data_IF_628219125318
#
_entry.id   IF_628219125318
#
_cell.length_a   1.000
_cell.length_b   1.000
_cell.length_c   1.000
_cell.angle_alpha   90.00
_cell.angle_beta   90.00
_cell.angle_gamma   90.00
#
_symmetry.space_group_name_H-M   'P 1'
#
loop_
_entity.id
_entity.type
_entity.pdbx_description
1 polymer ?
#
# COMPACT_ATOMS: atom_id res chain seq x y z
N UNK A 1 39.65 5.42 -72.96
CA UNK A 1 40.98 5.78 -72.21
C UNK A 1 40.49 4.79 -70.80
N UNK A 2 41.86 4.25 -70.29
CA UNK A 2 41.53 2.62 -69.38
C UNK A 2 41.54 3.11 -68.06
N UNK A 3 40.02 2.40 -67.67
CA UNK A 3 39.96 2.12 -66.35
C UNK A 3 40.86 1.17 -65.67
N UNK A 4 41.26 1.48 -64.76
CA UNK A 4 41.79 0.09 -63.83
C UNK A 4 41.49 -0.45 -62.78
N UNK A 5 41.13 -1.52 -62.58
CA UNK A 5 40.59 -1.86 -61.55
C UNK A 5 41.92 -2.42 -60.23
N UNK A 6 41.85 -1.89 -58.94
CA UNK A 6 42.50 -2.59 -58.26
C UNK A 6 41.64 -3.43 -57.34
N UNK A 7 42.10 -4.63 -57.48
CA UNK A 7 41.22 -5.63 -56.54
C UNK A 7 42.09 -6.10 -55.51
N UNK A 8 41.34 -6.02 -53.93
CA UNK A 8 41.78 -5.76 -52.63
C UNK A 8 41.75 -7.02 -52.40
N UNK A 9 42.51 -7.81 -52.29
CA UNK A 9 42.48 -9.24 -51.76
C UNK A 9 42.20 -9.17 -50.32
N UNK A 10 41.24 -9.89 -49.29
CA UNK A 10 41.16 -9.66 -48.16
C UNK A 10 41.58 -11.05 -47.70
N UNK A 11 43.04 -11.07 -47.04
CA UNK A 11 43.40 -12.05 -46.02
C UNK A 11 42.78 -12.58 -45.07
N UNK A 12 42.35 -13.87 -44.54
CA UNK A 12 41.27 -13.95 -43.51
C UNK A 12 41.98 -14.94 -42.65
N UNK A 13 42.66 -13.80 -41.48
CA UNK A 13 43.55 -14.76 -40.67
C UNK A 13 42.59 -15.59 -39.72
N UNK A 14 42.26 -17.11 -39.82
CA UNK A 14 41.89 -17.95 -39.06
C UNK A 14 42.97 -17.82 -37.38
N UNK A 15 42.19 -16.96 -36.14
CA UNK A 15 42.60 -17.59 -35.05
C UNK A 15 41.87 -18.36 -34.47
N UNK A 16 42.26 -19.24 -34.27
CA UNK A 16 41.85 -20.40 -33.17
C UNK A 16 42.07 -20.08 -31.72
N UNK A 17 40.76 -19.63 -31.52
CA UNK A 17 40.92 -19.30 -29.77
C UNK A 17 40.18 -20.30 -29.15
N UNK A 18 41.48 -20.98 -28.41
CA UNK A 18 41.17 -22.24 -27.11
C UNK A 18 39.76 -21.62 -26.35
N UNK A 19 39.31 -22.14 -25.87
CA UNK A 19 38.39 -22.16 -25.15
C UNK A 19 38.74 -22.94 -24.09
N UNK A 20 39.27 -22.43 -22.78
CA UNK A 20 39.82 -22.81 -21.62
C UNK A 20 38.39 -23.00 -21.02
N UNK A 21 37.73 -24.28 -20.55
CA UNK A 21 36.70 -24.29 -19.81
C UNK A 21 36.72 -23.94 -18.56
N UNK A 22 36.70 -22.92 -17.57
CA UNK A 22 36.91 -22.68 -16.59
C UNK A 22 35.13 -22.91 -15.78
N UNK A 23 35.41 -23.95 -15.21
CA UNK A 23 34.24 -24.78 -14.16
C UNK A 23 34.30 -23.67 -13.30
N UNK A 24 33.14 -23.05 -14.01
CA UNK A 24 32.33 -22.12 -12.44
C UNK A 24 31.88 -23.30 -11.42
N UNK A 25 32.15 -23.22 -10.08
CA UNK A 25 31.60 -24.09 -9.55
C UNK A 25 30.22 -23.51 -8.73
N UNK A 26 29.07 -23.69 -9.25
CA UNK A 26 27.71 -23.74 -8.50
C UNK A 26 28.01 -23.68 -6.83
N UNK A 27 28.34 -22.49 -6.36
CA UNK A 27 28.09 -22.47 -4.69
C UNK A 27 26.70 -22.91 -4.61
N UNK A 28 26.36 -24.22 -4.23
CA UNK A 28 25.19 -24.47 -3.04
C UNK A 28 24.92 -23.63 -2.19
N UNK A 29 24.12 -22.23 -3.34
CA UNK A 29 23.16 -21.36 -2.31
C UNK A 29 22.82 -22.93 -1.06
N UNK A 30 22.64 -22.81 0.27
CA UNK A 30 21.43 -23.45 0.88
C UNK A 30 20.59 -22.64 0.94
N UNK A 31 19.47 -23.10 0.84
CA UNK A 31 17.89 -22.75 1.12
C UNK A 31 17.71 -22.00 2.63
N UNK A 32 18.91 -20.99 3.07
CA UNK A 32 18.39 -20.48 4.03
C UNK A 32 17.24 -20.00 3.90
N UNK A 33 15.76 -20.59 3.90
CA UNK A 33 14.56 -19.62 4.32
C UNK A 33 14.99 -18.22 5.16
N UNK A 34 15.03 -17.03 3.72
CA UNK A 34 15.67 -16.12 4.14
C UNK A 34 13.89 -15.18 5.28
N UNK A 35 14.25 -15.68 6.61
CA UNK A 35 13.18 -14.87 7.43
C UNK A 35 12.48 -13.71 7.08
N UNK A 36 12.03 -13.09 6.18
CA UNK A 36 11.62 -11.47 5.69
C UNK A 36 11.36 -10.98 7.23
N UNK A 37 11.46 -9.93 7.39
CA UNK A 37 10.94 -9.20 8.10
C UNK A 37 10.01 -8.18 8.30
N UNK A 38 8.57 -8.09 8.87
CA UNK A 38 7.55 -7.74 8.38
C UNK A 38 7.54 -6.32 8.35
N UNK A 39 8.87 -5.25 8.98
CA UNK A 39 8.72 -4.13 9.27
C UNK A 39 9.34 -3.41 7.80
N UNK A 40 10.13 -4.81 6.70
CA UNK A 40 10.80 -4.48 5.35
C UNK A 40 9.47 -4.68 4.69
N UNK A 41 9.18 -3.45 3.75
CA UNK A 41 8.19 -3.63 2.62
C UNK A 41 9.38 -4.02 2.00
N UNK A 42 9.27 -5.74 1.04
CA UNK A 42 9.73 -6.05 0.38
C UNK A 42 9.71 -5.19 -1.37
N UNK A 43 10.33 -3.94 -1.60
CA UNK A 43 9.99 -3.27 -2.78
C UNK A 43 10.01 -4.21 -4.33
N UNK A 44 10.91 -4.74 -4.51
CA UNK A 44 10.25 -6.21 -5.86
C UNK A 44 9.12 -6.86 -5.81
N UNK A 45 8.48 -7.45 -4.41
CA UNK A 45 7.48 -8.06 -4.58
C UNK A 45 6.20 -7.03 -3.94
N UNK A 46 6.28 -6.12 -3.66
CA UNK A 46 5.98 -4.55 -2.93
C UNK A 46 5.13 -5.07 -2.14
N UNK A 47 5.49 -6.34 -1.45
CA UNK A 47 4.83 -6.46 0.25
C UNK A 47 5.50 -6.57 1.47
N UNK A 48 5.19 -6.07 2.96
CA UNK A 48 4.85 -5.82 3.57
C UNK A 48 4.96 -7.01 4.85
N UNK A 49 5.55 -8.07 4.72
CA UNK A 49 5.79 -9.78 5.61
C UNK A 49 5.30 -10.10 6.86
N UNK A 50 4.43 -10.70 7.28
CA UNK A 50 4.10 -10.87 8.82
C UNK A 50 5.20 -12.17 9.08
N UNK A 51 5.40 -12.19 10.20
CA UNK A 51 6.72 -13.01 10.89
C UNK A 51 6.26 -14.42 10.78
N UNK A 52 4.81 -14.54 10.75
CA UNK A 52 4.57 -16.25 11.20
C UNK A 52 4.19 -16.63 10.21
N UNK A 53 4.81 -17.90 9.23
CA UNK A 53 4.95 -19.10 8.62
C UNK A 53 3.72 -20.12 9.08
N UNK A 54 2.83 -19.81 8.08
CA UNK A 54 1.59 -20.94 8.31
C UNK A 54 1.74 -21.86 7.12
N UNK A 55 0.85 -23.01 7.63
CA UNK A 55 1.48 -24.29 6.66
C UNK A 55 0.03 -24.09 5.52
N UNK A 56 0.12 -24.52 4.48
CA UNK A 56 -0.86 -24.42 3.57
C UNK A 56 -1.74 -25.38 3.45
N UNK A 57 -2.91 -24.85 4.50
CA UNK A 57 -4.50 -25.11 4.25
C UNK A 57 -5.29 -24.33 3.77
N UNK A 58 -6.00 -24.09 2.63
CA UNK A 58 -7.00 -22.79 2.51
C UNK A 58 -7.96 -23.84 3.22
N UNK A 59 -8.77 -23.21 4.17
CA UNK A 59 -10.00 -22.91 4.99
C UNK A 59 -11.26 -22.61 3.65
N UNK A 60 -12.18 -22.83 3.54
CA UNK A 60 -13.58 -22.15 2.96
C UNK A 60 -13.88 -21.54 3.71
N UNK A 61 -13.90 -20.67 4.19
CA UNK A 61 -15.07 -20.11 5.15
C UNK A 61 -15.80 -19.18 4.25
N UNK A 62 -17.07 -19.16 4.53
CA UNK A 62 -18.20 -18.60 4.02
C UNK A 62 -18.06 -17.10 4.05
N UNK A 63 -17.98 -16.20 3.65
CA UNK A 63 -17.91 -14.62 3.80
C UNK A 63 -19.07 -14.37 2.92
N UNK A 64 -19.67 -14.00 3.75
CA UNK A 64 -21.01 -13.34 3.50
C UNK A 64 -21.19 -12.40 2.22
N UNK A 65 -22.26 -12.92 1.59
CA UNK A 65 -22.23 -11.78 0.27
C UNK A 65 -22.94 -10.53 0.25
N UNK A 66 -22.48 -9.94 -0.91
CA UNK A 66 -22.38 -8.34 -0.55
C UNK A 66 -23.20 -7.89 -1.48
N UNK A 67 -24.16 -7.38 -1.63
CA UNK A 67 -25.11 -6.29 -2.91
C UNK A 67 -24.34 -5.88 -4.15
N UNK A 68 -22.80 -6.13 -4.19
CA UNK A 68 -22.35 -5.66 -5.05
C UNK A 68 -21.49 -6.79 -5.61
N UNK A 69 -21.30 -7.04 -6.83
CA UNK A 69 -21.33 -8.21 -7.10
C UNK A 69 -19.73 -8.77 -7.18
N UNK A 70 -18.65 -7.80 -6.73
CA UNK A 70 -17.75 -8.08 -6.49
C UNK A 70 -16.98 -7.48 -5.02
N UNK A 71 -16.84 -8.69 -4.01
CA UNK A 71 -16.26 -7.91 -2.82
C UNK A 71 -15.17 -8.29 -2.75
N UNK A 72 -14.17 -6.97 -1.99
CA UNK A 72 -12.49 -6.92 -2.03
C UNK A 72 -12.41 -7.39 -0.28
N UNK A 73 -11.74 -7.82 -0.15
CA UNK A 73 -11.35 -7.73 1.53
C UNK A 73 -9.45 -7.81 1.62
N UNK A 74 -9.86 -6.39 1.94
CA UNK A 74 -8.09 -6.00 1.78
C UNK A 74 -7.93 -5.67 3.02
N UNK A 75 -6.38 -6.72 3.30
CA UNK A 75 -6.02 -6.97 4.46
C UNK A 75 -4.65 -5.95 4.40
N UNK A 76 -4.82 -5.13 5.65
CA UNK A 76 -3.72 -3.94 5.69
C UNK A 76 -2.66 -3.93 6.75
N UNK A 77 -2.28 -2.55 7.01
CA UNK A 77 -1.97 -2.07 8.58
C UNK A 77 -1.77 -0.57 8.31
N UNK A 78 -2.22 -0.22 9.59
CA UNK A 78 -1.79 1.69 9.21
C UNK A 78 -0.08 1.96 9.08
N UNK A 79 0.64 1.55 9.67
CA UNK A 79 1.90 1.59 9.24
C UNK A 79 2.15 0.95 8.12
N UNK A 80 1.85 0.48 7.53
CA UNK A 80 2.35 -0.33 5.80
C UNK A 80 2.64 0.50 4.92
N UNK A 81 3.61 0.80 4.87
CA UNK A 81 4.29 1.78 3.62
C UNK A 81 3.92 1.46 2.33
N UNK A 82 3.64 0.22 2.25
CA UNK A 82 3.20 -0.46 0.62
C UNK A 82 1.93 -0.48 0.72
N UNK A 83 1.38 -0.44 1.56
CA UNK A 83 -0.16 -0.07 1.75
C UNK A 83 -0.36 1.21 1.35
N UNK A 84 0.27 2.55 2.34
CA UNK A 84 0.40 3.48 1.71
C UNK A 84 0.76 4.03 -0.03
N UNK A 85 1.59 3.30 -0.29
CA UNK A 85 1.73 3.50 -1.85
C UNK A 85 0.98 2.57 -2.70
N UNK A 86 -0.44 1.98 -2.38
CA UNK A 86 -1.05 1.65 -3.60
C UNK A 86 -2.15 2.41 -3.26
N UNK A 87 -2.50 3.74 -2.32
CA UNK A 87 -3.90 4.27 -1.67
C UNK A 87 -4.03 5.25 -3.85
N UNK A 88 -3.44 5.45 -4.33
CA UNK A 88 -3.87 6.26 -5.96
C UNK A 88 -4.65 4.99 -6.48
N UNK A 89 -4.49 3.62 -6.56
CA UNK A 89 -4.55 2.79 -7.36
C UNK A 89 -6.43 2.17 -7.05
N UNK A 90 -6.04 2.13 -5.34
CA UNK A 90 -7.49 2.11 -4.52
C UNK A 90 -8.48 3.40 -4.94
N UNK A 91 -8.45 4.58 -4.92
CA UNK A 91 -8.75 5.70 -4.89
C UNK A 91 -9.67 5.29 -6.54
N UNK A 92 -8.47 5.15 -7.51
CA UNK A 92 -8.88 4.94 -8.74
C UNK A 92 -9.88 3.91 -8.87
N UNK A 93 -9.47 3.05 -8.30
CA UNK A 93 -10.80 1.60 -8.51
C UNK A 93 -11.93 2.09 -7.83
N UNK A 94 -11.97 2.70 -6.58
CA UNK A 94 -13.41 3.03 -5.76
C UNK A 94 -14.11 4.03 -7.12
N UNK A 95 -13.46 5.14 -7.86
CA UNK A 95 -14.09 5.92 -8.89
C UNK A 95 -14.30 5.25 -9.94
N UNK A 96 -13.76 4.32 -10.81
CA UNK A 96 -13.87 3.53 -11.99
C UNK A 96 -15.12 2.26 -11.81
N UNK A 97 -14.73 1.26 -10.36
CA UNK A 97 -15.62 0.41 -10.74
C UNK A 97 -16.45 0.43 -8.76
N UNK A 98 -16.47 1.90 -8.12
CA UNK A 98 -16.91 1.58 -7.00
C UNK A 98 -18.81 1.13 -6.98
N UNK A 99 -19.65 1.28 -8.31
CA UNK A 99 -21.01 0.50 -8.69
C UNK A 99 -20.52 -1.00 -8.86
N UNK A 100 -19.73 -1.71 -8.69
CA UNK A 100 -19.68 -3.09 -8.92
C UNK A 100 -18.63 -3.34 -7.57
N UNK A 101 -17.85 -2.82 -7.10
CA UNK A 101 -17.43 -3.35 -5.82
C UNK A 101 -17.48 -2.87 -4.63
N UNK A 102 -17.27 -3.99 -3.66
CA UNK A 102 -17.45 -3.18 -2.01
C UNK A 102 -16.10 -3.74 -1.82
N UNK A 103 -15.75 -2.75 -0.36
CA UNK A 103 -13.92 -3.04 -0.36
C UNK A 103 -14.53 -2.83 1.14
N UNK A 104 -14.45 -3.97 1.92
CA UNK A 104 -14.31 -4.41 3.22
C UNK A 104 -12.43 -4.49 3.86
N UNK A 105 -11.98 -3.60 4.73
CA UNK A 105 -10.83 -3.58 5.38
C UNK A 105 -10.56 -4.29 6.52
N UNK A 106 -9.59 -4.87 6.68
CA UNK A 106 -9.08 -6.00 7.44
C UNK A 106 -7.86 -5.54 8.02
N UNK A 107 -7.28 -5.32 9.64
CA UNK A 107 -6.71 -5.16 10.07
C UNK A 107 -5.42 -6.23 10.00
N UNK A 108 -3.96 -6.10 9.96
CA UNK A 108 -3.14 -7.30 9.52
C UNK A 108 -2.02 -7.48 10.79
N UNK A 109 -1.66 -6.58 11.80
CA UNK A 109 -1.10 -6.34 12.84
C UNK A 109 0.47 -6.54 12.63
N UNK A 110 1.12 -5.81 11.49
CA UNK A 110 2.43 -5.91 11.03
C UNK A 110 3.18 -5.68 12.06
N UNK A 111 3.13 -4.96 13.19
CA UNK A 111 4.42 -4.68 14.09
C UNK A 111 3.58 -4.84 15.59
N UNK A 112 3.16 -6.73 15.82
CA UNK A 112 3.03 -6.76 17.46
C UNK A 112 3.54 -5.96 18.83
N UNK A 113 5.23 -6.03 18.52
CA UNK A 113 6.34 -5.46 19.42
C UNK A 113 7.48 -5.69 18.77
N UNK A 114 8.60 -4.94 19.25
CA UNK A 114 9.89 -5.22 19.45
C UNK A 114 10.64 -6.24 19.46
N UNK A 115 10.14 -7.12 20.33
CA UNK A 115 10.30 -9.09 20.86
C UNK A 115 10.35 -9.61 20.05
N UNK A 116 10.12 -9.27 18.28
CA UNK A 116 10.15 -9.88 17.20
C UNK A 116 11.66 -9.28 16.06
N UNK A 117 12.43 -9.91 15.97
CA UNK A 117 13.85 -9.43 15.74
C UNK A 117 14.31 -10.78 14.20
N UNK A 118 13.52 -10.11 13.19
CA UNK A 118 14.20 -10.87 12.17
C UNK A 118 14.66 -10.06 10.85
N UNK A 119 14.88 -10.38 9.81
CA UNK A 119 15.37 -9.78 8.78
C UNK A 119 16.75 -8.34 8.47
N UNK A 120 16.75 -7.94 9.81
CA UNK A 120 18.11 -7.24 9.73
C UNK A 120 17.31 -5.27 10.43
N UNK A 121 15.88 -6.09 10.90
CA UNK A 121 15.72 -4.60 11.55
C UNK A 121 15.39 -5.14 13.28
N UNK A 122 16.34 -4.81 14.07
CA UNK A 122 16.18 -4.96 15.36
C UNK A 122 15.73 -4.04 16.47
N UNK A 123 15.71 -2.71 15.74
CA UNK A 123 15.18 -1.53 16.23
C UNK A 123 14.42 -0.18 15.61
N UNK A 124 13.68 0.74 16.18
CA UNK A 124 12.82 1.63 15.48
C UNK A 124 13.89 2.56 14.11
N UNK A 125 15.38 2.83 14.48
CA UNK A 125 15.97 3.57 13.95
C UNK A 125 16.34 2.83 12.20
N UNK A 126 16.11 1.63 12.54
CA UNK A 126 16.68 0.83 11.31
C UNK A 126 15.13 0.88 10.19
N UNK A 127 13.89 1.01 10.47
CA UNK A 127 13.15 1.54 9.92
C UNK A 127 13.14 2.94 8.92
N UNK A 128 13.82 4.04 9.40
CA UNK A 128 13.66 5.25 9.35
C UNK A 128 14.37 5.61 7.94
N UNK A 129 15.66 4.89 6.95
CA UNK A 129 16.21 4.88 5.83
C UNK A 129 15.28 3.88 4.98
N UNK A 130 14.13 2.57 5.42
CA UNK A 130 13.94 1.72 4.95
C UNK A 130 12.47 2.75 4.18
N UNK A 131 11.91 3.58 5.03
CA UNK A 131 11.07 4.02 4.33
C UNK A 131 10.93 5.40 3.64
N UNK A 132 12.14 5.70 3.86
CA UNK A 132 12.77 7.00 2.57
C UNK A 132 12.82 6.21 1.50
N UNK A 133 13.19 5.15 1.26
CA UNK A 133 13.43 4.38 0.24
C UNK A 133 12.14 3.95 -0.45
N UNK A 134 11.18 3.41 0.16
CA UNK A 134 9.75 3.07 0.27
C UNK A 134 9.25 4.89 -0.77
N UNK A 135 9.35 5.31 -0.30
CA UNK A 135 8.62 6.62 -0.90
C UNK A 135 9.11 7.35 -2.00
N UNK A 136 10.69 6.75 -2.29
CA UNK A 136 10.92 6.89 -3.26
C UNK A 136 10.71 5.57 -4.89
N UNK A 137 10.14 5.14 -4.02
CA UNK A 137 9.65 3.73 -5.08
C UNK A 137 8.46 3.79 -5.37
N UNK A 138 7.38 4.41 -4.44
CA UNK A 138 6.02 4.66 -4.57
C UNK A 138 5.47 5.71 -5.33
N UNK A 139 6.56 6.46 -5.04
CA UNK A 139 6.35 8.13 -5.73
C UNK A 139 5.28 8.84 -4.54
N UNK A 140 5.36 8.49 -3.42
CA UNK A 140 4.32 8.61 -2.15
C UNK A 140 5.19 9.06 -1.15
N UNK A 141 4.78 10.32 -0.68
CA UNK A 141 5.80 10.90 0.78
C UNK A 141 5.87 10.36 1.37
N UNK A 142 6.43 9.61 2.47
CA UNK A 142 6.64 9.11 3.93
C UNK A 142 8.24 9.79 4.22
N UNK A 143 7.93 10.66 5.66
CA UNK A 143 8.88 10.82 6.31
C UNK A 143 9.89 9.82 7.47
N UNK A 144 10.69 9.31 7.07
CA UNK A 144 11.00 7.79 7.69
C UNK A 144 11.73 8.30 9.26
N UNK A 145 11.62 9.58 9.69
CA UNK A 145 12.63 10.16 10.94
C UNK A 145 11.46 10.09 11.90
N UNK A 146 10.33 9.88 11.63
CA UNK A 146 9.44 9.46 12.82
C UNK A 146 10.25 8.46 13.63
N UNK A 147 10.88 6.70 13.03
CA UNK A 147 11.55 6.01 13.62
C UNK A 147 12.75 6.64 14.29
N UNK A 148 13.13 7.68 14.32
CA UNK A 148 14.17 8.83 14.96
C UNK A 148 13.86 9.21 15.89
N UNK A 149 12.70 9.98 16.04
CA UNK A 149 11.84 10.74 16.90
C UNK A 149 10.88 10.36 17.70
N UNK A 150 10.00 9.54 17.21
CA UNK A 150 9.09 9.41 18.26
C UNK A 150 8.71 8.11 17.56
N UNK A 151 9.03 6.86 17.87
CA UNK A 151 8.97 5.32 17.22
C UNK A 151 7.85 4.77 17.70
N UNK A 152 6.65 3.89 16.97
CA UNK A 152 5.85 3.12 17.21
C UNK A 152 6.21 2.24 17.91
N UNK A 153 5.98 1.27 18.92
CA UNK A 153 6.05 0.25 19.93
C UNK A 153 5.20 -0.86 19.32
N UNK A 154 4.14 -0.45 18.80
CA UNK A 154 3.10 -1.61 17.77
C UNK A 154 2.38 -0.85 17.28
N UNK A 155 1.94 -1.63 16.26
CA UNK A 155 0.58 -1.10 15.15
C UNK A 155 -0.64 -1.51 15.67
N UNK A 156 -0.57 -2.81 16.90
CA UNK A 156 -1.64 -3.25 17.73
C UNK A 156 -3.14 -1.68 17.60
N UNK A 157 -2.39 -0.76 18.27
CA UNK A 157 -2.90 0.39 19.57
C UNK A 157 -4.13 0.65 18.19
N UNK A 158 -3.64 1.93 16.62
CA UNK A 158 -4.00 2.13 15.76
C UNK A 158 -4.87 1.03 15.11
N UNK A 159 -4.22 -0.32 14.83
CA UNK A 159 -5.09 -1.35 14.33
C UNK A 159 -6.35 -1.34 15.30
N UNK A 160 -6.47 -1.39 16.13
CA UNK A 160 -7.69 -1.81 17.36
C UNK A 160 -8.69 -0.12 16.97
N UNK A 161 -7.59 0.95 17.03
CA UNK A 161 -8.74 2.41 17.26
C UNK A 161 -9.59 2.38 15.16
N UNK A 162 -8.92 1.52 14.38
CA UNK A 162 -9.53 1.49 13.21
C UNK A 162 -10.87 0.66 13.32
N UNK A 163 -11.24 -0.77 14.20
CA UNK A 163 -12.07 -0.95 14.36
C UNK A 163 -13.14 -0.52 15.69
N UNK A 164 -12.56 0.18 17.03
CA UNK A 164 -13.26 1.48 17.18
C UNK A 164 -14.41 2.10 16.60
N UNK A 165 -13.38 3.00 15.19
CA UNK A 165 -14.31 3.10 14.24
C UNK A 165 -15.56 2.81 13.24
N UNK A 166 -14.78 1.41 12.96
CA UNK A 166 -15.93 0.65 12.34
C UNK A 166 -17.11 0.41 12.75
N UNK A 167 -17.16 0.45 13.71
CA UNK A 167 -18.20 0.21 14.91
C UNK A 167 -19.28 1.58 15.18
N UNK A 168 -18.86 2.25 14.63
CA UNK A 168 -19.84 3.56 14.62
C UNK A 168 -19.85 3.53 12.71
N UNK A 169 -19.21 3.85 12.47
CA UNK A 169 -19.24 4.42 10.76
C UNK A 169 -18.58 3.64 10.06
N UNK A 170 -18.93 2.71 8.46
CA UNK A 170 -17.71 2.31 7.81
C UNK A 170 -16.83 3.56 7.09
N UNK A 171 -17.29 4.39 6.64
CA UNK A 171 -17.07 5.42 5.71
C UNK A 171 -16.36 6.71 6.64
N UNK A 172 -16.62 6.59 7.89
CA UNK A 172 -15.94 7.56 8.86
C UNK A 172 -14.39 6.97 9.00
N UNK A 173 -14.58 5.47 9.43
CA UNK A 173 -13.39 4.60 9.65
C UNK A 173 -12.32 4.72 8.78
N UNK A 174 -13.06 4.88 7.19
CA UNK A 174 -12.31 4.73 5.93
C UNK A 174 -11.36 6.25 6.24
N UNK A 175 -12.00 7.23 6.56
CA UNK A 175 -11.59 8.59 6.98
C UNK A 175 -10.85 8.46 8.17
N UNK A 176 -11.07 7.68 9.16
CA UNK A 176 -10.12 7.90 9.93
C UNK A 176 -8.87 7.59 9.61
N UNK A 177 -8.77 6.00 8.86
CA UNK A 177 -7.61 5.87 8.23
C UNK A 177 -6.90 6.08 7.60
N UNK A 178 -7.25 7.41 6.41
CA UNK A 178 -6.66 8.16 5.61
C UNK A 178 -5.83 9.05 6.55
N UNK A 179 -6.56 9.61 8.14
CA UNK A 179 -6.18 10.46 8.88
C UNK A 179 -4.87 10.22 9.47
N UNK A 180 -4.94 8.84 10.14
CA UNK A 180 -3.87 8.29 10.88
C UNK A 180 -2.64 8.15 10.17
N UNK A 181 -3.04 7.65 8.44
CA UNK A 181 -1.52 7.18 7.81
C UNK A 181 -1.16 8.82 7.27
N UNK A 182 -1.50 9.75 7.27
CA UNK A 182 -1.19 10.95 7.37
C UNK A 182 -0.17 11.56 8.08
N UNK A 183 -0.80 11.18 9.54
CA UNK A 183 -0.01 11.36 10.76
C UNK A 183 1.49 10.76 10.78
N UNK A 184 1.16 9.51 10.56
CA UNK A 184 2.15 8.47 10.64
C UNK A 184 3.22 8.74 9.60
N UNK A 185 2.68 8.92 8.69
CA UNK A 185 3.14 8.67 7.64
C UNK A 185 4.13 10.84 6.99
N UNK A 186 3.68 11.53 6.68
CA UNK A 186 3.74 12.98 6.48
C UNK A 186 3.90 14.18 7.98
N UNK A 187 3.33 13.62 8.89
CA UNK A 187 3.50 14.34 10.42
C UNK A 187 4.40 14.26 11.36
N UNK A 188 4.95 12.96 10.92
CA UNK A 188 5.81 12.40 12.12
C UNK A 188 5.17 12.13 13.42
N UNK A 189 4.11 11.83 13.45
CA UNK A 189 2.88 11.19 14.80
C UNK A 189 2.83 9.90 15.07
N UNK A 190 3.11 10.07 16.33
CA UNK A 190 3.15 8.24 16.97
C UNK A 190 1.68 7.87 16.98
N UNK A 191 1.18 6.99 16.03
CA UNK A 191 -0.05 6.87 15.95
C UNK A 191 -0.59 5.47 17.00
N UNK A 192 0.41 5.11 17.92
CA UNK A 192 0.10 4.44 19.01
C UNK A 192 -0.46 4.74 19.67
N UNK A 193 -0.03 6.37 20.10
CA UNK A 193 -0.44 6.97 21.38
C UNK A 193 -1.86 7.80 21.25
N UNK A 194 -2.34 7.46 22.54
CA UNK A 194 -4.15 7.54 22.44
C UNK A 194 -4.53 9.39 21.76
N UNK A 195 -3.87 10.06 22.37
CA UNK A 195 -3.79 11.39 21.86
C UNK A 195 -3.72 11.78 20.63
N UNK A 196 -3.17 10.89 19.58
CA UNK A 196 -3.06 11.33 18.41
C UNK A 196 -4.43 10.74 17.76
N UNK A 197 -4.93 9.54 18.12
CA UNK A 197 -6.17 8.56 17.78
C UNK A 197 -7.33 9.42 17.88
N UNK A 198 -7.16 10.06 19.15
CA UNK A 198 -8.35 10.91 19.47
C UNK A 198 -7.94 12.10 18.75
N UNK A 199 -7.09 12.78 18.17
CA UNK A 199 -7.61 13.95 16.99
C UNK A 199 -7.93 13.55 15.89
N UNK A 200 -7.56 12.80 15.70
CA UNK A 200 -7.88 11.82 14.16
C UNK A 200 -9.84 11.28 14.17
N UNK A 201 -10.09 10.64 15.02
CA UNK A 201 -11.44 10.21 15.41
C UNK A 201 -12.12 11.49 15.37
N UNK A 202 -11.80 12.60 16.41
CA UNK A 202 -12.40 14.01 16.35
C UNK A 202 -12.47 14.86 15.04
N UNK A 203 -11.50 15.08 14.16
CA UNK A 203 -11.28 15.66 12.71
C UNK A 203 -12.03 14.52 12.04
N UNK A 204 -12.43 13.52 11.83
CA UNK A 204 -13.59 12.79 10.98
C UNK A 204 -14.82 12.44 11.64
N UNK A 205 -15.31 13.54 12.79
CA UNK A 205 -16.60 13.47 13.01
C UNK A 205 -17.21 12.28 13.88
N UNK A 206 -16.06 11.06 14.40
CA UNK A 206 -16.21 9.94 14.98
C UNK A 206 -17.31 10.95 16.68
N UNK A 207 -17.65 10.29 17.18
CA UNK A 207 -18.12 10.29 18.54
C UNK A 207 -17.31 9.87 19.39
N UNK A 208 -16.89 10.57 19.93
CA UNK A 208 -15.11 10.87 21.10
C UNK A 208 -15.55 9.51 22.01
N UNK A 209 -16.43 10.03 22.73
CA UNK A 209 -16.97 9.04 23.90
C UNK A 209 -16.97 7.69 23.75
N UNK A 210 -17.88 7.44 22.19
CA UNK A 210 -18.47 6.43 22.06
C UNK A 210 -16.83 5.42 21.59
N UNK A 211 -16.20 6.43 20.87
CA UNK A 211 -14.77 6.17 20.34
C UNK A 211 -14.24 5.10 21.37
N UNK A 212 -13.54 6.11 22.45
CA UNK A 212 -12.95 5.65 23.51
C UNK A 212 -13.18 4.47 24.20
N UNK A 213 -14.43 4.36 24.38
CA UNK A 213 -15.38 3.03 25.15
C UNK A 213 -15.24 1.58 24.13
N UNK A 214 -15.81 2.05 22.89
CA UNK A 214 -15.25 0.65 22.03
C UNK A 214 -13.92 0.30 21.99
N UNK A 215 -12.90 1.47 21.93
CA UNK A 215 -11.21 1.38 21.51
C UNK A 215 -11.45 0.20 22.81
N UNK A 216 -11.27 0.85 24.85
CA UNK A 216 -11.08 -0.24 25.55
C UNK A 216 -12.04 -0.93 25.59
N UNK A 217 -12.81 -1.72 24.54
CA UNK A 217 -13.64 -2.75 25.22
C UNK A 217 -13.39 -3.84 23.91
N UNK A 218 -14.89 -3.43 22.93
CA UNK A 218 -14.80 -4.53 21.93
C UNK A 218 -14.07 -4.55 20.84
N UNK A 219 -13.41 -3.51 20.32
CA UNK A 219 -12.82 -3.10 19.19
C UNK A 219 -11.63 -4.19 19.05
N UNK A 220 -11.14 -4.40 20.51
CA UNK A 220 -9.88 -5.88 20.54
C UNK A 220 -10.38 -6.70 19.88
N UNK A 221 -11.47 -7.50 20.05
CA UNK A 221 -12.06 -8.51 20.16
C UNK A 221 -11.95 -8.41 18.47
N UNK A 222 -12.90 -7.43 17.57
CA UNK A 222 -12.92 -7.73 16.40
C UNK A 222 -11.49 -7.68 15.68
N UNK A 223 -10.45 -7.08 16.01
CA UNK A 223 -9.09 -6.81 15.55
C UNK A 223 -8.58 -8.10 15.81
N UNK A 224 -8.94 -8.77 16.83
CA UNK A 224 -8.01 -10.52 17.04
C UNK A 224 -9.06 -11.44 15.57
N UNK A 225 -10.41 -11.13 15.70
CA UNK A 225 -10.93 -11.69 14.97
C UNK A 225 -10.66 -11.22 13.13
N UNK A 226 -10.24 -10.18 13.03
CA UNK A 226 -9.35 -9.81 11.69
C UNK A 226 -8.26 -10.65 11.63
N UNK A 227 -7.30 -10.87 12.62
CA UNK A 227 -5.96 -11.49 12.60
C UNK A 227 -6.00 -13.38 12.45
N UNK A 228 -7.22 -13.65 13.18
CA UNK A 228 -7.22 -15.19 13.20
C UNK A 228 -8.05 -15.47 11.29
N UNK A 229 -9.09 -14.54 11.04
CA UNK A 229 -9.38 -14.32 9.62
C UNK A 229 -7.92 -14.81 8.85
N UNK A 230 -7.35 -13.81 9.01
CA UNK A 230 -5.67 -13.58 7.69
C UNK A 230 -5.40 -14.67 7.99
N UNK A 231 -5.14 -15.75 9.09
CA UNK A 231 -4.30 -16.63 9.52
C UNK A 231 -4.79 -17.88 8.66
N UNK A 232 -6.28 -17.78 8.72
CA UNK A 232 -6.87 -18.93 7.98
C UNK A 232 -6.77 -18.74 6.32
N UNK A 233 -7.34 -17.75 6.11
CA UNK A 233 -6.96 -17.27 4.48
C UNK A 233 -5.46 -17.42 4.34
N UNK A 234 -4.65 -17.81 5.10
CA UNK A 234 -3.22 -17.32 4.14
C UNK A 234 -2.36 -16.33 3.98
N UNK A 235 -3.02 -15.41 4.81
CA UNK A 235 -2.22 -14.11 4.35
C UNK A 235 -0.82 -13.90 5.13
N UNK A 236 0.41 -13.60 4.58
CA UNK A 236 1.36 -13.47 4.90
C UNK A 236 2.22 -12.29 5.05
N UNK A 237 1.44 -11.03 4.47
CA UNK A 237 1.97 -9.65 4.13
C UNK A 237 1.11 -8.69 3.76
N UNK A 238 1.15 -7.42 3.96
CA UNK A 238 0.36 -6.20 3.06
C UNK A 238 1.03 -5.67 2.16
N UNK A 239 0.40 -4.98 1.18
CA UNK A 239 -1.38 -5.16 1.17
C UNK A 239 -1.38 -6.78 0.61
N UNK A 240 -2.40 -7.46 1.20
CA UNK A 240 -3.59 -8.45 0.38
C UNK A 240 -5.09 -8.25 0.12
N UNK A 241 -5.15 -8.40 -1.53
CA UNK A 241 -7.00 -8.13 -1.58
C UNK A 241 -7.42 -9.39 -1.98
N UNK A 242 -8.27 -10.20 -1.20
CA UNK A 242 -9.04 -11.35 -1.71
C UNK A 242 -10.29 -10.41 -2.62
N UNK A 243 -10.48 -11.10 -3.87
CA UNK A 243 -11.60 -10.62 -4.97
C UNK A 243 -12.45 -11.68 -4.66
N UNK A 244 -14.05 -11.53 -4.39
CA UNK A 244 -14.71 -12.79 -4.52
C UNK A 244 -16.21 -11.90 -5.01
N UNK A 245 -16.79 -13.09 -6.02
CA UNK A 245 -17.82 -13.12 -6.54
C UNK A 245 -18.96 -13.81 -5.64
N UNK A 246 -20.20 -13.69 -5.77
CA UNK A 246 -21.29 -14.51 -4.96
C UNK A 246 -21.30 -16.12 -5.39
N UNK A 247 -21.03 -16.25 -6.00
CA UNK A 247 -20.48 -17.81 -6.68
C UNK A 247 -19.12 -18.38 -5.59
N UNK A 248 -18.70 -17.20 -4.86
CA UNK A 248 -17.71 -17.73 -4.09
C UNK A 248 -16.40 -17.96 -4.76
N UNK A 249 -16.38 -17.81 -6.32
CA UNK A 249 -14.85 -17.63 -7.23
C UNK A 249 -14.11 -16.33 -6.35
N UNK A 250 -12.91 -16.67 -6.43
CA UNK A 250 -11.39 -15.95 -6.02
C UNK A 250 -10.53 -15.71 -7.05
N UNK A 251 -10.54 -14.60 -6.33
CA UNK A 251 -9.05 -13.88 -7.27
C UNK A 251 -8.18 -13.39 -6.04
N UNK A 252 -6.78 -13.05 -6.38
CA UNK A 252 -5.84 -13.08 -5.15
C UNK A 252 -4.99 -12.06 -6.28
N UNK A 253 -4.62 -10.46 -5.32
CA UNK A 253 -3.84 -9.55 -5.75
C UNK A 253 -2.95 -9.27 -4.46
N UNK A 254 -1.47 -10.40 -4.59
CA UNK A 254 -0.44 -9.80 -3.35
C UNK A 254 0.28 -8.39 -3.72
N UNK A 255 0.88 -7.87 -2.56
CA UNK A 255 1.24 -6.85 -2.73
C UNK A 255 1.09 -5.68 -3.62
N UNK A 256 1.83 -4.76 -4.06
CA UNK A 256 1.88 -3.78 -4.43
C UNK A 256 1.77 -4.01 -5.91
N UNK A 257 1.29 -3.79 -6.56
CA UNK A 257 0.83 -4.07 -8.18
C UNK A 257 0.10 -2.88 -8.62
N UNK A 258 0.61 -2.97 -10.02
CA UNK A 258 -0.11 -1.75 -10.79
C UNK A 258 -1.42 -1.87 -11.42
N UNK A 259 -2.17 -1.30 -11.56
CA UNK A 259 -3.51 -0.91 -11.95
C UNK A 259 -3.91 -2.40 -12.40
N UNK A 260 -3.11 -1.96 -13.67
CA UNK A 260 -4.15 -3.36 -14.24
C UNK A 260 -4.74 -4.85 -13.43
N UNK A 261 -3.50 -4.93 -13.05
CA UNK A 261 -4.01 -6.31 -11.66
C UNK A 261 -4.88 -5.95 -10.96
N UNK A 262 -5.53 -5.39 -10.40
CA UNK A 262 -6.86 -5.27 -9.49
C UNK A 262 -8.06 -4.81 -10.62
N UNK A 263 -7.88 -4.40 -11.82
CA UNK A 263 -9.08 -4.29 -12.75
C UNK A 263 -9.12 -5.53 -12.99
N UNK A 264 -7.91 -6.57 -13.95
CA UNK A 264 -8.13 -7.96 -14.26
C UNK A 264 -8.76 -8.94 -13.01
N UNK A 265 -8.61 -8.80 -11.91
CA UNK A 265 -9.19 -9.35 -10.78
C UNK A 265 -10.74 -9.23 -10.59
N UNK A 266 -11.16 -7.88 -10.83
CA UNK A 266 -12.52 -7.31 -11.31
C UNK A 266 -12.82 -8.06 -12.21
N UNK A 267 -12.56 -7.69 -13.21
CA UNK A 267 -12.96 -8.17 -14.63
C UNK A 267 -13.16 -10.09 -14.95
N UNK A 268 -12.16 -10.73 -14.17
CA UNK A 268 -12.35 -12.25 -14.46
C UNK A 268 -13.76 -12.59 -13.04
N UNK A 269 -14.21 -12.06 -12.42
CA UNK A 269 -14.90 -12.04 -11.41
C UNK A 269 -16.36 -11.75 -11.90
N UNK A 270 -16.50 -10.29 -12.50
CA UNK A 270 -17.21 -9.87 -13.20
C UNK A 270 -17.25 -9.67 -14.43
N UNK A 271 -16.98 -10.45 -15.95
CA UNK A 271 -17.27 -9.93 -17.16
C UNK A 271 -17.55 -8.47 -17.52
N UNK A 272 -18.86 -7.98 -16.88
CA UNK A 272 -19.54 -6.90 -17.26
C UNK A 272 -19.53 -6.03 -16.60
N UNK A 273 -18.52 -6.03 -15.67
CA UNK A 273 -18.64 -4.80 -15.21
C UNK A 273 -17.40 -3.87 -15.94
N UNK A 274 -18.34 -2.49 -15.78
CA UNK A 274 -17.98 -1.43 -16.68
C UNK A 274 -17.47 -0.44 -15.76
N UNK A 275 -16.45 0.69 -16.24
CA UNK A 275 -15.91 1.82 -15.31
C UNK A 275 -17.09 2.64 -15.50
N UNK A 276 -17.56 3.60 -14.20
CA UNK A 276 -17.69 4.91 -14.38
C UNK A 276 -17.26 5.64 -14.66
N UNK A 277 -17.67 6.98 -15.30
CA UNK A 277 -16.87 7.78 -15.33
C UNK A 277 -17.11 9.01 -14.72
N UNK A 278 -16.26 9.64 -13.94
CA UNK A 278 -15.87 10.98 -13.49
C UNK A 278 -15.23 11.85 -13.59
N UNK A 279 -15.74 12.86 -12.88
CA UNK A 279 -14.72 14.49 -13.33
C UNK A 279 -12.91 14.36 -13.24
N UNK A 280 -12.56 14.55 -13.82
CA UNK A 280 -10.81 14.75 -13.60
C UNK A 280 -10.30 16.01 -13.20
N UNK A 281 -11.13 17.13 -13.26
CA UNK A 281 -10.77 18.19 -13.12
C UNK A 281 -10.34 18.42 -10.84
N UNK A 282 -9.49 19.04 -10.89
CA UNK A 282 -8.76 19.06 -9.26
C UNK A 282 -10.50 20.09 -8.49
N UNK A 283 -10.84 20.69 -8.82
CA UNK A 283 -11.94 20.79 -8.04
C UNK A 283 -13.12 19.70 -7.56
N UNK A 284 -13.54 18.76 -8.34
CA UNK A 284 -14.31 17.21 -8.18
C UNK A 284 -13.12 15.90 -7.53
N UNK A 285 -12.14 15.89 -7.52
CA UNK A 285 -11.18 15.41 -7.32
C UNK A 285 -10.72 15.78 -5.70
N UNK A 286 -11.04 16.69 -5.29
CA UNK A 286 -10.57 17.30 -3.93
C UNK A 286 -11.99 17.02 -3.00
N UNK A 287 -13.06 17.55 -4.08
CA UNK A 287 -14.02 17.27 -2.88
C UNK A 287 -14.56 16.12 -2.71
N UNK A 288 -14.32 14.65 -3.82
CA UNK A 288 -14.04 13.68 -3.26
C UNK A 288 -13.13 13.33 -2.46
N UNK A 289 -11.76 13.86 -2.36
CA UNK A 289 -10.58 13.13 -1.72
C UNK A 289 -9.66 14.41 -1.15
N UNK A 290 -10.75 14.92 -0.19
CA UNK A 290 -10.05 16.18 0.89
C UNK A 290 -8.05 16.70 0.74
N UNK A 291 -7.52 15.78 1.23
CA UNK A 291 -6.20 15.12 0.63
C UNK A 291 -5.51 14.44 -0.58
N UNK A 292 -4.82 15.06 -0.85
CA UNK A 292 -3.95 14.21 -2.24
C UNK A 292 -2.69 15.05 -2.10
N UNK A 293 -1.68 13.67 -2.10
CA UNK A 293 -0.60 13.37 -2.83
C UNK A 293 -0.47 13.74 -4.67
N UNK A 294 1.03 13.98 -4.91
CA UNK A 294 0.98 14.27 -6.59
C UNK A 294 1.10 13.24 -7.15
N UNK A 295 1.48 12.23 -6.60
CA UNK A 295 1.10 10.86 -7.04
C UNK A 295 -0.53 10.48 -6.99
N UNK A 296 -1.05 10.89 -6.47
CA UNK A 296 -2.69 10.51 -6.03
C UNK A 296 -3.33 10.81 -7.44
N UNK A 297 -3.33 12.07 -7.53
CA UNK A 297 -3.48 13.58 -8.39
C UNK A 297 -3.50 13.13 -9.66
N UNK A 298 -2.03 13.06 -10.05
CA UNK A 298 -1.55 12.21 -11.21
C UNK A 298 -2.58 10.65 -12.22
N UNK A 299 -2.60 10.16 -10.69
CA UNK A 299 -3.28 8.53 -11.45
C UNK A 299 -5.04 9.06 -11.13
N UNK A 300 -5.82 9.63 -10.69
CA UNK A 300 -6.50 10.44 -10.69
C UNK A 300 -7.28 10.82 -12.00
N UNK A 301 -6.48 12.24 -12.19
CA UNK A 301 -6.81 13.40 -13.43
C UNK A 301 -6.43 12.22 -14.08
N UNK A 302 -5.70 11.55 -14.67
CA UNK A 302 -4.88 11.40 -15.66
C UNK A 302 -3.71 12.22 -16.40
N UNK A 303 -3.38 13.15 -15.28
CA UNK A 303 -2.35 13.51 -15.72
C UNK A 303 -0.83 13.34 -15.78
N UNK A 304 0.69 13.65 -16.53
CA UNK A 304 1.29 13.29 -15.91
C UNK A 304 1.95 13.48 -14.55
N UNK A 305 2.65 12.67 -13.92
CA UNK A 305 3.32 13.48 -12.82
C UNK A 305 3.95 14.73 -12.69
N UNK A 306 4.70 15.33 -13.09
CA UNK A 306 5.40 16.36 -13.09
C UNK A 306 4.26 17.74 -13.64
N UNK A 307 3.51 17.57 -14.42
CA UNK A 307 2.56 18.35 -14.76
C UNK A 307 1.30 18.08 -13.50
N UNK A 308 0.98 17.38 -13.03
CA UNK A 308 -0.08 16.85 -12.13
C UNK A 308 0.71 18.57 -10.61
N UNK A 309 1.74 17.89 -10.64
CA UNK A 309 2.56 18.65 -9.20
C UNK A 309 2.77 19.97 -9.27
N UNK A 310 3.09 20.55 -10.99
CA UNK A 310 3.39 21.93 -11.10
C UNK A 310 1.65 22.27 -11.40
N UNK A 311 0.71 21.90 -11.63
CA UNK A 311 -0.49 22.66 -11.15
C UNK A 311 -1.09 22.61 -9.65
N UNK A 312 -0.84 21.93 -8.91
CA UNK A 312 -1.10 21.70 -7.54
C UNK A 312 -0.25 23.10 -6.96
N UNK A 313 0.66 23.01 -7.53
CA UNK A 313 1.96 24.85 -6.97
C UNK A 313 1.24 25.80 -7.39
N UNK A 314 0.66 25.90 -8.56
CA UNK A 314 -0.15 26.99 -9.27
C UNK A 314 -1.49 27.36 -8.20
N UNK A 315 -2.13 26.02 -8.17
CA UNK A 315 -3.12 26.01 -7.02
C UNK A 315 -3.08 26.40 -5.63
N UNK A 316 -1.90 26.20 -5.13
CA UNK A 316 -1.43 26.87 -3.76
C UNK A 316 -1.11 27.64 -3.98
N UNK A 317 -0.31 28.52 -4.95
CA UNK A 317 -0.07 30.39 -5.21
C UNK A 317 -1.22 30.87 -5.16
N UNK A 318 -2.22 30.89 -5.87
CA UNK A 318 -3.66 31.22 -6.14
C UNK A 318 -4.60 30.99 -4.64
N UNK A 319 -3.88 30.77 -3.98
CA UNK A 319 -4.82 30.49 -2.39
C UNK A 319 -6.08 29.30 -2.69
N UNK A 320 -6.60 28.29 -3.42
CA UNK A 320 -6.97 27.22 -3.38
C UNK A 320 -6.59 26.05 -2.68
N UNK A 321 -5.38 25.66 -2.71
CA UNK A 321 -4.85 24.59 -1.68
C UNK A 321 -4.12 25.33 -0.88
N UNK A 322 -3.94 24.21 0.43
CA UNK A 322 -2.78 24.46 1.41
C UNK A 322 -1.81 22.81 1.23
N UNK A 323 -0.86 23.61 1.46
CA UNK A 323 0.67 22.76 0.74
C UNK A 323 1.25 22.05 1.87
N UNK A 324 1.39 21.01 2.55
CA UNK A 324 2.00 20.29 3.47
C UNK A 324 3.58 19.51 2.55
N UNK A 325 4.27 20.34 2.76
CA UNK A 325 5.80 19.79 2.64
C UNK A 325 6.30 19.11 3.95
N UNK A 326 7.16 17.70 3.32
CA UNK A 326 7.50 16.50 3.86
C UNK A 326 9.07 16.49 3.59
N UNK A 327 9.73 15.83 4.18
CA UNK A 327 11.58 15.26 3.38
C UNK A 327 11.15 14.48 2.04
N UNK A 328 10.24 13.85 2.03
CA UNK A 328 10.17 13.03 0.68
C UNK A 328 8.77 13.53 0.03
N UNK A 329 8.67 14.74 -0.09
CA UNK A 329 7.37 15.01 -1.15
C UNK A 329 6.54 15.83 -0.45
N UNK A 330 5.37 16.15 -1.06
CA UNK A 330 4.12 17.03 -0.37
C UNK A 330 2.85 16.65 -0.87
N UNK A 331 1.77 17.02 0.62
CA UNK A 331 0.37 16.74 0.13
C UNK A 331 -0.15 18.01 -0.04
N UNK A 332 -1.56 17.86 -0.84
CA UNK A 332 -2.32 19.09 -0.89
C UNK A 332 -3.06 19.32 -0.16
N UNK A 333 -3.85 19.51 0.46
CA UNK A 333 -5.22 19.84 0.58
C UNK A 333 -6.25 21.27 0.18
N UNK A 334 -7.50 20.90 -0.10
CA UNK A 334 -8.48 22.31 -0.49
C UNK A 334 -8.64 22.62 0.88
N UNK A 335 -8.80 24.62 0.89
CA UNK A 335 -8.88 25.45 2.10
C UNK A 335 -10.47 25.39 2.03
#
# INVERSE_FOLDING_TARGET
MNLKQNTIVLLISLLSVTASRGQLKTKNMNNETLKTNPLLCDIETGMCETGEATSDKASQNNLQSTKKAVKLVYYTDPICSSCWGIEPQLRKLKLEYGNAVEIEYRMGGLLPDWSYNSGGIGKPSDVAGHWDEVSVHYDMPIDGDLWLEDPLDSSYPPSIAYKAAQMQNEEKANLFMREIREMVFLKKKNIAKWEHLEVAAKKVGLDSEKFKTDYENNAKTLFEEDLKLGKELGVRGFPTIFFMDESGNKEIVYGARPYAFYEMAILKLNPNATKSEYSKNWESLFEKYPSLTAKEFSELSGNPRIVSEKLLNELTESGKLEKLTTKNGSMWTML
#
